data_IF_993878405244
#
_entry.id   IF_993878405244
#
_cell.length_a   1.000
_cell.length_b   1.000
_cell.length_c   1.000
_cell.angle_alpha   90.00
_cell.angle_beta   90.00
_cell.angle_gamma   90.00
#
_symmetry.space_group_name_H-M   'P 1'
#
loop_
_entity.id
_entity.type
_entity.pdbx_description
1 polymer ?
#
# COMPACT_ATOMS: atom_id res chain seq x y z
N UNK A 1 11.46 -24.47 -0.78
CA UNK A 1 11.32 -23.91 0.24
C UNK A 1 11.16 -22.33 -0.47
N UNK A 2 9.90 -21.51 -0.52
CA UNK A 2 9.40 -20.27 -0.35
C UNK A 2 10.42 -18.76 -0.21
N UNK A 3 11.23 -18.24 -0.72
CA UNK A 3 12.12 -17.70 -0.68
C UNK A 3 10.72 -16.24 -0.46
N UNK A 4 11.33 -15.61 0.77
CA UNK A 4 10.53 -14.47 1.05
C UNK A 4 12.03 -13.35 1.07
N UNK A 5 11.61 -11.99 1.28
CA UNK A 5 12.13 -10.79 1.03
C UNK A 5 10.74 -9.47 1.94
N UNK A 6 11.80 -9.56 3.34
CA UNK A 6 10.70 -8.87 4.32
C UNK A 6 11.03 -7.06 4.25
N UNK A 7 10.17 -6.53 3.74
CA UNK A 7 10.11 -5.39 3.69
C UNK A 7 9.15 -4.21 4.73
N UNK A 8 9.56 -3.21 5.96
CA UNK A 8 9.20 -2.65 6.74
C UNK A 8 10.22 -1.58 7.16
N UNK A 9 10.00 -0.20 7.26
CA UNK A 9 11.05 0.11 8.25
C UNK A 9 10.81 0.67 9.59
N UNK A 10 10.16 -0.32 9.87
CA UNK A 10 9.90 -0.22 11.18
C UNK A 10 10.87 -1.86 11.89
N UNK A 11 11.94 -1.52 12.59
CA UNK A 11 12.44 -2.99 13.34
C UNK A 11 11.75 -3.62 13.63
N UNK A 12 10.96 -3.16 14.91
CA UNK A 12 10.41 -4.41 15.81
C UNK A 12 9.41 -5.52 14.63
N UNK A 13 8.84 -4.86 13.79
CA UNK A 13 7.85 -5.52 12.80
C UNK A 13 8.21 -5.96 11.41
N UNK A 14 9.57 -5.63 11.25
CA UNK A 14 10.57 -6.78 10.32
C UNK A 14 10.68 -7.39 10.97
N UNK A 15 11.72 -7.36 11.81
CA UNK A 15 12.07 -8.22 12.83
C UNK A 15 11.20 -9.77 13.36
N UNK A 16 10.06 -9.24 13.94
CA UNK A 16 8.83 -10.07 14.77
C UNK A 16 8.09 -10.87 12.82
N UNK A 17 8.26 -10.32 12.03
CA UNK A 17 7.30 -11.10 10.76
C UNK A 17 8.64 -11.67 10.10
N UNK A 18 10.35 -11.67 9.98
CA UNK A 18 10.92 -12.21 9.73
C UNK A 18 11.15 -13.44 10.28
N UNK A 19 11.16 -13.24 12.14
CA UNK A 19 11.28 -14.38 13.66
C UNK A 19 9.89 -15.60 12.98
N UNK A 20 8.77 -15.05 12.94
CA UNK A 20 7.31 -15.59 12.27
C UNK A 20 7.43 -16.36 11.49
N UNK A 21 8.24 -16.01 9.88
CA UNK A 21 8.31 -16.87 8.74
C UNK A 21 9.49 -17.82 8.78
N UNK A 22 10.04 -17.69 9.49
CA UNK A 22 11.77 -18.71 10.03
C UNK A 22 10.78 -19.66 10.73
N UNK A 23 9.75 -19.42 11.16
CA UNK A 23 9.43 -20.96 11.82
C UNK A 23 8.77 -21.80 11.28
N UNK A 24 8.27 -21.72 9.67
CA UNK A 24 7.55 -22.58 8.75
C UNK A 24 8.49 -23.10 7.71
N UNK A 25 8.60 -24.12 8.02
CA UNK A 25 9.36 -25.29 7.63
C UNK A 25 9.25 -25.03 5.60
N UNK A 26 8.32 -24.46 5.18
CA UNK A 26 8.34 -24.31 3.39
C UNK A 26 8.79 -22.79 3.62
N UNK A 27 8.66 -22.17 4.18
CA UNK A 27 9.57 -20.47 3.90
C UNK A 27 11.01 -20.28 4.08
N UNK A 28 11.59 -19.43 3.60
CA UNK A 28 12.87 -19.13 3.76
C UNK A 28 12.77 -17.49 3.78
N UNK A 29 13.14 -16.82 4.89
CA UNK A 29 13.38 -15.28 4.78
C UNK A 29 14.85 -15.27 4.35
N UNK A 30 15.19 -14.92 2.70
CA UNK A 30 16.26 -14.74 2.55
C UNK A 30 16.86 -12.80 2.19
N UNK A 31 16.19 -12.14 2.85
CA UNK A 31 17.01 -10.81 3.19
C UNK A 31 15.47 -9.99 3.81
N UNK A 32 15.78 -8.81 4.25
CA UNK A 32 15.64 -7.76 5.12
C UNK A 32 15.71 -6.67 4.64
N UNK A 33 15.04 -6.05 4.63
CA UNK A 33 14.77 -4.37 3.78
C UNK A 33 13.84 -3.20 4.40
N UNK A 34 14.58 -2.38 4.71
CA UNK A 34 14.19 -0.98 5.92
C UNK A 34 13.81 -0.18 4.81
N UNK A 35 13.49 -0.15 3.25
CA UNK A 35 13.11 0.77 2.28
C UNK A 35 12.78 0.41 1.18
N UNK A 36 11.90 1.20 -0.10
CA UNK A 36 11.18 0.34 -1.07
C UNK A 36 12.75 0.70 -1.61
N UNK A 37 13.91 1.51 -1.89
CA UNK A 37 15.01 1.70 -2.42
C UNK A 37 16.03 0.03 -2.09
N UNK A 38 16.21 -0.08 -1.24
CA UNK A 38 16.91 -1.20 -0.36
C UNK A 38 16.09 -2.51 -0.92
N UNK A 39 14.66 -2.29 -1.09
CA UNK A 39 14.00 -3.75 -1.48
C UNK A 39 14.32 -3.93 -2.81
N UNK A 40 14.14 -2.69 -3.76
CA UNK A 40 14.56 -2.91 -4.83
C UNK A 40 16.02 -3.58 -5.46
N UNK A 41 16.79 -2.87 -4.76
CA UNK A 41 18.41 -3.54 -4.60
C UNK A 41 18.58 -4.84 -4.44
N UNK A 42 17.24 -5.72 -3.23
CA UNK A 42 17.59 -6.72 -3.02
C UNK A 42 17.10 -7.56 -3.72
N UNK A 43 16.24 -7.22 -3.94
CA UNK A 43 14.96 -8.07 -5.34
C UNK A 43 15.95 -8.51 -6.67
N UNK A 44 17.11 -7.87 -6.83
CA UNK A 44 17.55 -8.47 -8.36
C UNK A 44 18.37 -9.15 -7.51
N UNK A 45 19.24 -8.70 -6.29
CA UNK A 45 20.24 -9.93 -6.07
C UNK A 45 19.95 -11.60 -5.27
N UNK A 46 18.85 -11.10 -4.53
CA UNK A 46 18.26 -12.15 -3.64
C UNK A 46 16.87 -13.27 -4.55
N UNK A 47 16.63 -12.80 -5.85
CA UNK A 47 15.47 -13.17 -6.58
C UNK A 47 14.57 -13.67 -5.64
N UNK A 48 13.77 -12.90 -4.90
CA UNK A 48 13.16 -13.18 -4.14
C UNK A 48 11.79 -14.16 -4.46
N UNK A 49 10.89 -15.04 -4.32
CA UNK A 49 9.65 -15.49 -4.87
C UNK A 49 8.15 -14.36 -4.43
N UNK A 50 8.46 -14.43 -3.18
CA UNK A 50 7.39 -13.22 -3.03
C UNK A 50 8.36 -11.84 -1.76
N UNK A 51 7.73 -10.92 -1.81
CA UNK A 51 8.28 -9.77 -1.59
C UNK A 51 6.86 -9.65 -0.47
N UNK A 52 7.30 -9.76 0.92
CA UNK A 52 6.35 -8.71 1.84
C UNK A 52 6.28 -7.26 1.76
N UNK A 53 5.70 -6.46 1.59
CA UNK A 53 6.27 -5.02 1.43
C UNK A 53 5.11 -4.36 2.43
N UNK A 54 5.70 -3.34 3.61
CA UNK A 54 4.87 -2.56 3.83
C UNK A 54 4.82 -1.18 2.93
N UNK A 55 3.58 -0.62 2.88
CA UNK A 55 2.59 0.15 1.92
C UNK A 55 3.56 1.73 2.71
N UNK A 56 3.18 1.75 4.08
CA UNK A 56 4.00 3.17 4.50
C UNK A 56 5.32 3.38 4.80
N UNK A 57 6.02 3.06 3.91
CA UNK A 57 7.41 3.60 3.95
C UNK A 57 7.61 5.28 3.60
N UNK A 58 8.84 5.45 4.15
CA UNK A 58 9.52 6.50 3.80
C UNK A 58 9.66 6.85 2.41
N UNK A 59 10.49 8.13 1.68
CA UNK A 59 11.14 8.07 0.70
C UNK A 59 9.95 7.58 -0.72
N UNK A 60 10.25 6.54 -1.24
CA UNK A 60 9.82 6.19 -2.39
C UNK A 60 7.84 5.58 -1.92
N UNK A 61 7.98 4.99 -0.95
CA UNK A 61 7.10 4.63 -0.15
C UNK A 61 6.52 3.22 -0.97
N UNK A 62 6.16 2.43 -0.05
CA UNK A 62 5.42 0.87 -1.17
C UNK A 62 4.47 0.79 -2.33
N UNK A 63 3.54 2.24 -2.60
CA UNK A 63 2.97 1.94 -3.65
C UNK A 63 4.13 2.43 -4.77
N UNK A 64 5.24 3.34 -5.03
CA UNK A 64 6.27 3.48 -5.44
C UNK A 64 6.97 2.37 -6.31
N UNK A 65 7.59 1.75 -4.94
CA UNK A 65 8.13 0.68 -4.51
C UNK A 65 7.57 -0.39 -5.68
N UNK A 66 6.66 -0.56 -4.99
CA UNK A 66 5.19 -1.90 -5.96
C UNK A 66 5.80 -1.88 -7.64
N UNK A 67 5.62 -0.51 -8.10
CA UNK A 67 5.56 -0.49 -9.67
C UNK A 67 7.05 -0.53 -10.43
N UNK A 68 8.01 -0.45 -9.35
CA UNK A 68 9.18 -0.44 -9.66
C UNK A 68 9.46 -1.97 -9.57
N UNK A 69 8.95 -2.53 -8.77
CA UNK A 69 9.01 -3.65 -8.70
C UNK A 69 8.87 -5.01 -9.28
N UNK A 70 7.54 -4.33 -10.13
CA UNK A 70 6.47 -4.83 -11.06
C UNK A 70 7.56 -4.74 -12.75
N UNK A 71 8.14 -3.11 -12.78
CA UNK A 71 8.78 -3.42 -13.79
C UNK A 71 10.01 -4.05 -14.14
N UNK A 72 10.73 -4.51 -12.85
CA UNK A 72 11.55 -5.49 -12.93
C UNK A 72 11.42 -6.64 -14.03
N UNK A 73 10.32 -7.07 -14.05
CA UNK A 73 10.03 -8.01 -14.72
C UNK A 73 10.51 -9.73 -14.31
N UNK A 74 10.50 -9.56 -12.99
CA UNK A 74 11.65 -10.39 -12.26
C UNK A 74 10.93 -12.37 -11.70
N UNK A 75 9.11 -11.88 -12.10
CA UNK A 75 8.39 -13.33 -12.00
C UNK A 75 8.08 -13.25 -10.32
N UNK A 76 8.66 -12.34 -9.33
CA UNK A 76 8.44 -12.28 -8.12
C UNK A 76 6.58 -11.97 -7.76
N UNK A 77 6.84 -12.38 -6.33
CA UNK A 77 4.96 -11.55 -5.83
C UNK A 77 5.22 -10.85 -4.70
N UNK A 78 4.77 -10.07 -4.64
CA UNK A 78 4.13 -8.67 -3.76
C UNK A 78 3.21 -9.07 -3.32
N UNK A 79 3.11 -9.24 -2.12
CA UNK A 79 1.97 -8.90 -1.21
C UNK A 79 2.18 -8.08 -0.29
N UNK A 80 1.33 -6.75 -0.35
CA UNK A 80 1.61 -5.34 0.21
C UNK A 80 1.00 -6.04 2.04
N UNK A 81 1.44 -5.44 2.65
CA UNK A 81 1.34 -5.23 4.37
C UNK A 81 0.92 -3.76 4.71
N UNK A 82 0.08 -3.37 5.11
CA UNK A 82 -0.38 -2.21 5.61
C UNK A 82 -1.30 -2.07 6.87
N UNK A 83 -0.78 -0.91 7.73
CA UNK A 83 -2.24 -0.77 8.90
C UNK A 83 -3.42 -0.21 7.99
N UNK A 84 -3.37 -0.07 7.11
CA UNK A 84 -4.64 0.72 6.28
C UNK A 84 -5.23 -0.31 5.28
N UNK A 85 -6.54 -0.20 6.20
CA UNK A 85 -7.56 -1.29 5.30
C UNK A 85 -8.21 -0.58 4.31
N UNK A 86 -8.68 0.53 4.34
CA UNK A 86 -9.31 2.06 3.71
C UNK A 86 -9.17 2.19 2.48
N UNK A 87 -9.80 2.21 1.34
CA UNK A 87 -9.84 2.76 0.06
C UNK A 87 -9.29 4.70 0.56
N UNK A 88 -8.04 4.37 -0.45
CA UNK A 88 -7.88 4.23 -2.49
C UNK A 88 -6.93 3.23 -2.05
N UNK A 89 -6.41 3.04 -1.10
CA UNK A 89 -4.92 2.27 -0.84
C UNK A 89 -4.47 0.55 -1.36
N UNK A 90 -5.90 -0.24 -1.13
CA UNK A 90 -5.67 -1.74 -1.67
C UNK A 90 -5.83 -1.67 -3.32
N UNK A 91 -7.08 -0.49 -4.05
CA UNK A 91 -7.25 -0.34 -5.29
C UNK A 91 -5.79 0.28 -6.06
N UNK A 92 -5.12 1.47 -5.41
CA UNK A 92 -4.13 1.22 -6.05
C UNK A 92 -2.51 0.40 -6.12
N UNK A 93 -2.83 -0.20 -5.21
CA UNK A 93 -1.80 -1.01 -4.99
C UNK A 93 -2.25 -2.50 -6.16
N UNK A 94 -3.42 -3.14 -6.22
CA UNK A 94 -3.68 -3.50 -6.94
C UNK A 94 -3.71 -3.32 -8.65
N UNK A 95 -4.11 -2.01 -9.18
CA UNK A 95 -3.51 -1.58 -10.30
C UNK A 95 -1.89 -1.23 -10.20
N UNK A 96 -1.33 -0.96 -8.88
CA UNK A 96 -0.09 -0.99 -9.10
C UNK A 96 1.07 -2.37 -9.63
N UNK A 97 -0.02 -3.54 -9.60
CA UNK A 97 0.41 -5.06 -9.82
C UNK A 97 1.05 -5.70 -8.04
N UNK A 98 0.51 -5.41 -7.12
CA UNK A 98 0.22 -6.09 -6.20
C UNK A 98 -0.49 -7.42 -6.03
N UNK A 99 0.09 -8.64 -5.53
CA UNK A 99 -0.55 -10.32 -5.45
C UNK A 99 -1.39 -10.13 -4.72
N UNK A 100 -1.12 -9.45 -3.52
CA UNK A 100 -2.25 -9.98 -2.39
C UNK A 100 -2.02 -8.71 -1.67
N UNK A 101 -3.12 -8.29 -0.71
CA UNK A 101 -2.91 -7.20 0.45
C UNK A 101 -3.48 -7.97 2.02
N UNK A 102 -2.82 -7.57 2.84
CA UNK A 102 -3.09 -7.88 4.22
C UNK A 102 -2.61 -6.89 4.91
N UNK A 103 -3.66 -7.09 6.28
CA UNK A 103 -3.28 -5.78 7.16
C UNK A 103 -2.47 -6.22 8.55
N UNK A 104 -1.30 -5.45 8.77
CA UNK A 104 -0.66 -5.83 10.09
C UNK A 104 -1.07 -6.46 10.89
N UNK A 105 -2.26 -6.42 11.30
CA UNK A 105 -2.86 -7.57 12.51
C UNK A 105 -3.30 -8.60 12.08
N UNK A 106 -2.92 -9.36 10.75
CA UNK A 106 -3.27 -10.67 10.14
C UNK A 106 -2.47 -11.33 11.36
N UNK A 107 -2.85 -12.47 11.32
CA UNK A 107 -2.55 -13.69 12.08
C UNK A 107 -1.61 -14.58 11.27
N UNK A 108 -0.52 -14.71 11.90
CA UNK A 108 0.74 -15.67 11.16
C UNK A 108 0.25 -16.47 10.42
N UNK A 109 -0.88 -17.75 10.55
CA UNK A 109 -1.27 -18.53 10.12
C UNK A 109 -2.04 -18.18 8.85
N UNK A 110 -2.25 -16.97 8.69
CA UNK A 110 -2.99 -16.68 7.69
C UNK A 110 -2.32 -15.41 6.59
N UNK A 111 -1.07 -15.26 6.88
CA UNK A 111 -0.13 -15.10 6.68
C UNK A 111 0.99 -15.27 5.64
N UNK A 112 0.72 -16.74 6.27
CA UNK A 112 2.00 -18.05 5.46
C UNK A 112 1.28 -18.39 4.47
N UNK A 113 -0.46 -18.33 5.03
CA UNK A 113 -1.50 -18.90 3.63
C UNK A 113 -1.96 -17.80 2.77
N UNK A 114 -1.37 -16.59 3.11
CA UNK A 114 -1.10 -15.55 1.90
C UNK A 114 0.20 -15.65 0.89
N UNK A 115 1.08 -15.76 1.76
CA UNK A 115 2.50 -16.01 0.96
C UNK A 115 2.31 -16.99 -0.08
N UNK A 116 1.75 -18.39 0.69
CA UNK A 116 1.81 -19.42 -0.28
C UNK A 116 0.94 -19.61 -1.35
N UNK A 117 -0.42 -18.78 -1.39
CA UNK A 117 -1.01 -18.37 -2.39
C UNK A 117 -1.15 -17.61 -3.62
N UNK A 118 -0.01 -16.63 -2.66
CA UNK A 118 0.76 -15.74 -3.50
C UNK A 118 2.03 -16.30 -4.92
N UNK A 119 2.70 -17.15 -4.42
CA UNK A 119 3.50 -17.80 -4.34
C UNK A 119 3.27 -18.91 -5.26
N UNK A 120 1.66 -19.11 -5.42
CA UNK A 120 1.23 -20.36 -6.64
C UNK A 120 0.64 -19.45 -7.81
N UNK A 121 0.60 -17.90 -7.47
CA UNK A 121 0.21 -17.48 -8.63
C UNK A 121 -1.31 -16.84 -8.67
N UNK A 122 -1.67 -17.34 -7.07
CA UNK A 122 -3.16 -16.95 -6.88
C UNK A 122 -3.28 -15.69 -6.37
N UNK A 123 -4.16 -14.57 -5.76
CA UNK A 123 -4.16 -13.76 -5.12
C UNK A 123 -5.03 -13.76 -4.16
N UNK A 124 -4.77 -12.89 -3.00
CA UNK A 124 -5.04 -12.99 -1.32
C UNK A 124 -4.97 -11.59 -0.94
N UNK A 125 -6.36 -11.10 -0.67
CA UNK A 125 -6.91 -10.16 -0.49
C UNK A 125 -7.37 -10.76 1.68
N UNK A 126 -6.99 -9.69 3.00
CA UNK A 126 -8.21 -10.08 3.69
C UNK A 126 -9.48 -9.52 3.95
N UNK A 127 -10.00 -10.49 4.59
CA UNK A 127 -11.73 -10.34 4.40
C UNK A 127 -13.08 -9.25 4.28
N UNK A 128 -12.21 -8.16 4.98
CA UNK A 128 -12.03 -6.42 4.72
C UNK A 128 -11.65 -6.00 3.74
N UNK A 129 -10.50 -5.96 2.83
CA UNK A 129 -10.09 -5.61 1.94
C UNK A 129 -11.01 -6.34 0.31
N UNK A 130 -11.70 -7.45 0.42
CA UNK A 130 -12.09 -8.40 -0.31
C UNK A 130 -13.36 -7.73 -0.34
N UNK A 131 -14.05 -7.15 0.77
CA UNK A 131 -14.93 -6.72 0.93
C UNK A 131 -15.54 -5.35 0.16
N UNK A 132 -14.55 -4.07 1.22
CA UNK A 132 -14.51 -3.14 0.23
C UNK A 132 -14.09 -3.13 -1.48
N UNK A 133 -13.41 -3.99 -1.80
CA UNK A 133 -12.77 -4.15 -3.34
C UNK A 133 -14.30 -4.19 -4.18
N UNK A 134 -15.08 -5.38 -4.00
CA UNK A 134 -16.19 -5.73 -4.14
C UNK A 134 -17.51 -4.52 -4.25
N UNK A 135 -17.20 -3.73 -3.02
CA UNK A 135 -18.10 -2.38 -3.12
C UNK A 135 -18.02 -1.56 -4.25
N UNK A 136 -16.72 -1.23 -4.31
CA UNK A 136 -16.09 -0.18 -5.36
C UNK A 136 -16.38 -0.95 -6.63
N UNK A 137 -16.46 -2.04 -7.27
CA UNK A 137 -16.87 -2.51 -8.04
C UNK A 137 -18.13 -2.63 -8.39
N UNK A 138 -18.90 -2.93 -7.45
CA UNK A 138 -20.31 -2.57 -7.53
C UNK A 138 -21.34 -1.49 -7.93
N UNK A 139 -20.25 -0.79 -7.10
CA UNK A 139 -20.24 0.90 -7.33
C UNK A 139 -20.04 1.59 -8.82
N UNK A 140 -21.35 2.06 -9.33
CA UNK A 140 -21.11 2.81 -10.74
C UNK A 140 -20.55 3.87 -11.02
N UNK A 141 -18.80 4.04 -10.27
CA UNK A 141 -18.59 5.05 -9.87
C UNK A 141 -17.33 5.20 -11.07
N UNK A 142 -18.04 5.50 -12.18
CA UNK A 142 -16.96 5.58 -13.89
C UNK A 142 -16.64 6.87 -13.56
N UNK A 143 -16.91 7.45 -13.49
CA UNK A 143 -15.88 9.04 -13.28
C UNK A 143 -16.37 10.02 -11.89
N UNK A 144 -14.87 9.56 -10.79
CA UNK A 144 -14.87 10.26 -9.84
C UNK A 144 -13.81 11.06 -10.21
N UNK A 145 -14.10 12.57 -9.85
CA UNK A 145 -13.17 13.80 -9.92
C UNK A 145 -11.62 13.11 -9.51
N UNK A 146 -11.82 12.02 -8.66
CA UNK A 146 -10.79 12.06 -7.95
C UNK A 146 -9.41 11.12 -8.71
N UNK A 147 -10.09 10.62 -10.04
CA UNK A 147 -9.48 9.97 -10.93
C UNK A 147 -9.00 10.80 -11.71
N UNK A 148 -8.96 12.26 -11.75
CA UNK A 148 -7.63 13.24 -12.49
C UNK A 148 -6.76 13.67 -11.07
N UNK A 149 -6.32 12.82 -10.68
CA UNK A 149 -5.37 12.93 -8.95
C UNK A 149 -4.21 11.79 -9.50
N UNK A 150 -3.12 12.29 -9.65
CA UNK A 150 -1.97 11.40 -9.22
C UNK A 150 -2.18 10.98 -8.36
N UNK A 151 -1.29 9.41 -7.99
CA UNK A 151 -1.25 8.94 -7.02
C UNK A 151 -0.63 9.33 -5.79
N UNK A 152 0.01 10.20 -5.83
CA UNK A 152 0.82 10.80 -4.74
C UNK A 152 -0.67 12.03 -4.29
N UNK A 153 -1.26 12.91 -5.15
CA UNK A 153 -2.32 13.46 -5.02
C UNK A 153 -3.77 13.00 -4.24
N UNK A 154 -3.82 11.61 -4.81
CA UNK A 154 -4.79 10.41 -4.67
C UNK A 154 -4.53 10.45 -2.45
N UNK A 155 -3.13 9.51 -2.51
CA UNK A 155 -2.55 9.85 -1.22
C UNK A 155 -2.48 11.03 -0.16
N UNK A 156 -1.92 11.95 -1.10
CA UNK A 156 -2.79 13.24 -0.09
C UNK A 156 -4.13 13.54 0.49
N UNK A 157 -4.97 13.30 -0.49
CA UNK A 157 -6.24 13.84 -0.40
C UNK A 157 -6.85 12.63 0.12
N UNK A 158 -6.56 11.71 0.67
CA UNK A 158 -6.94 10.63 1.53
C UNK A 158 -6.55 10.79 2.96
N UNK A 159 -5.36 11.15 3.01
CA UNK A 159 -4.88 11.85 4.55
C UNK A 159 -5.86 13.01 4.68
N UNK A 160 -6.35 13.94 4.02
CA UNK A 160 -6.77 15.28 4.21
C UNK A 160 -8.31 14.53 4.73
N UNK A 161 -8.87 14.14 3.94
CA UNK A 161 -10.20 13.96 4.46
C UNK A 161 -10.73 12.92 5.73
N UNK A 162 -9.35 11.90 5.74
CA UNK A 162 -9.15 11.08 7.40
C UNK A 162 -8.81 12.06 8.24
N UNK A 163 -9.02 13.75 8.26
CA UNK A 163 -8.84 14.43 9.14
C UNK A 163 -6.84 14.84 9.72
N UNK A 164 -6.42 14.28 9.52
CA UNK A 164 -4.95 14.36 9.28
C UNK A 164 -4.34 15.75 9.18
N UNK A 165 -3.45 16.51 9.93
CA UNK A 165 -3.25 17.71 9.42
C UNK A 165 -1.47 17.97 8.66
N UNK A 166 -1.75 19.21 8.11
CA UNK A 166 -0.55 18.75 7.00
C UNK A 166 0.60 18.31 7.81
N UNK A 167 1.04 19.08 9.15
CA UNK A 167 2.43 18.22 9.73
C UNK A 167 1.86 16.85 10.03
N UNK A 168 0.59 16.19 10.46
CA UNK A 168 1.35 14.83 10.52
C UNK A 168 1.16 13.93 9.42
N UNK A 169 0.66 14.65 8.30
CA UNK A 169 0.55 13.87 6.04
C UNK A 169 2.53 14.41 6.16
N UNK A 170 3.16 15.49 5.83
CA UNK A 170 4.07 15.77 6.36
C UNK A 170 5.23 14.80 6.51
N UNK A 171 4.94 14.32 8.12
CA UNK A 171 5.95 13.58 8.81
C UNK A 171 5.37 12.21 8.48
N UNK A 172 4.26 11.33 8.28
CA UNK A 172 4.02 10.40 7.16
C UNK A 172 4.68 9.92 5.94
N UNK A 173 4.80 11.14 5.06
CA UNK A 173 5.15 10.95 3.82
C UNK A 173 6.57 11.60 3.39
N UNK A 174 7.73 12.13 4.83
CA UNK A 174 8.88 12.60 4.81
C UNK A 174 8.93 13.24 3.75
N UNK A 175 8.60 14.42 3.87
CA UNK A 175 8.04 15.54 3.21
C UNK A 175 7.76 17.09 3.79
N UNK A 176 8.53 18.20 3.45
CA UNK A 176 7.61 19.37 4.04
C UNK A 176 6.59 19.44 3.55
N UNK A 177 6.21 20.41 4.80
CA UNK A 177 4.72 21.14 5.64
C UNK A 177 4.30 21.91 3.94
N UNK A 178 5.26 22.20 3.29
CA UNK A 178 5.16 23.44 2.24
C UNK A 178 4.82 22.08 1.01
N UNK A 179 5.29 21.39 0.81
CA UNK A 179 5.06 20.15 -0.21
C UNK A 179 3.27 19.53 -0.29
N UNK A 180 3.10 19.74 0.93
CA UNK A 180 1.89 19.19 1.41
C UNK A 180 0.47 20.34 0.97
N UNK A 181 1.13 21.59 1.19
CA UNK A 181 0.17 22.91 0.96
C UNK A 181 0.39 22.82 -0.33
N UNK A 182 1.29 22.51 -1.49
CA UNK A 182 1.33 22.39 -2.76
C UNK A 182 -0.09 21.33 -3.56
N UNK A 183 0.25 20.34 -2.76
CA UNK A 183 -0.68 19.22 -3.24
C UNK A 183 -1.82 19.52 -3.09
N UNK A 184 -2.31 19.54 -2.05
CA UNK A 184 -3.57 20.14 -1.34
C UNK A 184 -4.14 21.31 -2.66
N UNK A 185 -3.22 22.22 -2.72
CA UNK A 185 -3.96 23.31 -4.11
C UNK A 185 -3.99 22.92 -5.03
N UNK A 186 -3.17 21.88 -5.66
CA UNK A 186 -3.33 21.19 -6.96
C UNK A 186 -4.68 20.20 -6.67
N UNK A 187 -4.50 19.52 -5.80
CA UNK A 187 -5.94 18.46 -5.45
C UNK A 187 -7.35 19.55 -5.81
N UNK A 188 -7.04 20.69 -4.89
CA UNK A 188 -8.51 21.54 -4.87
C UNK A 188 -8.65 22.00 -6.56
N UNK A 189 -7.66 23.01 -6.72
CA UNK A 189 -7.66 22.62 -8.28
C UNK A 189 -8.30 21.38 -9.12
N UNK A 190 -7.51 20.69 -9.18
CA UNK A 190 -8.41 19.25 -10.29
C UNK A 190 -9.80 18.43 -9.88
N UNK A 191 -10.33 18.93 -8.53
CA UNK A 191 -11.28 18.04 -8.12
C UNK A 191 -12.40 19.10 -8.05
N UNK A 192 -12.39 20.27 -7.94
CA UNK A 192 -13.08 21.74 -8.83
C UNK A 192 -13.43 21.88 -6.94
N UNK A 193 -12.99 22.09 -6.06
CA UNK A 193 -13.03 22.56 -4.50
C UNK A 193 -12.14 23.44 -4.03
N UNK A 194 -12.59 24.05 -2.41
CA UNK A 194 -11.77 24.93 -1.88
C UNK A 194 -11.50 25.07 -0.94
N UNK A 195 -11.52 23.86 -0.11
CA UNK A 195 -11.29 23.32 1.31
C UNK A 195 -11.60 21.86 1.28
N UNK A 196 -10.95 21.81 2.92
CA UNK A 196 -10.42 20.50 3.27
C UNK A 196 -11.89 20.14 3.37
N UNK A 197 -12.99 20.65 3.88
CA UNK A 197 -14.33 20.70 4.15
C UNK A 197 -15.16 20.02 3.09
N UNK A 198 -15.17 20.72 1.78
CA UNK A 198 -15.63 20.54 0.69
C UNK A 198 -14.69 19.37 -0.44
N UNK A 199 -13.76 19.03 -0.42
CA UNK A 199 -13.17 17.85 -0.34
C UNK A 199 -13.20 16.83 0.09
N UNK A 200 -13.56 16.36 1.65
CA UNK A 200 -14.39 15.79 2.57
C UNK A 200 -15.83 15.29 2.06
N UNK A 201 -16.71 16.19 1.43
CA UNK A 201 -18.05 16.39 1.53
C UNK A 201 -17.67 15.51 0.07
N UNK A 202 -17.22 15.52 -0.98
CA UNK A 202 -16.84 14.92 -2.15
C UNK A 202 -16.60 13.75 -2.05
N UNK A 203 -15.54 13.58 -1.20
CA UNK A 203 -15.20 12.04 -1.12
C UNK A 203 -16.42 11.18 -0.73
N UNK A 204 -17.43 11.61 0.42
CA UNK A 204 -18.36 10.86 0.89
C UNK A 204 -19.30 10.43 -0.46
N UNK A 205 -19.39 11.55 -0.85
CA UNK A 205 -20.04 11.81 -1.92
C UNK A 205 -19.82 10.57 -3.00
N UNK A 206 -18.65 10.00 -3.71
CA UNK A 206 -18.06 9.21 -4.08
C UNK A 206 -17.77 8.19 -3.82
N UNK A 207 -17.91 7.63 -2.23
CA UNK A 207 -17.89 6.57 -1.71
C UNK A 207 -16.41 6.15 -1.15
N UNK A 208 -15.59 7.11 -0.77
CA UNK A 208 -14.48 6.95 -0.85
C UNK A 208 -13.62 6.88 0.79
N UNK A 209 -14.87 7.53 1.56
CA UNK A 209 -15.15 7.16 2.59
C UNK A 209 -16.14 7.56 3.19
N UNK A 210 -17.01 6.97 4.84
CA UNK A 210 -17.95 6.76 4.92
C UNK A 210 -18.26 7.87 5.82
N UNK A 211 -19.38 8.50 6.25
CA UNK A 211 -19.76 9.70 7.17
C UNK A 211 -19.59 9.25 8.37
#
# INVERSE_FOLDING_TARGET
>A
MIKVLVVDDHDLVRMGISRMLSDSADIEVVGEADSGDMAIKLAKQLLPDVILLDVNMPNIGGLEATKRLTQLNLGLKILAVSSMSAQPYPSMLIKAGVNGYITKGTPLDEMIKAVKKVYKGGRYFSQDVAEQLADVLLSDNANSPFDLLSDREKQVAMMVVNCQSPQQIADQLFVSVKTINTYRYRIYEKVGVDSDVKLTHLAIRHGLIQP
#
